data_IF_664554848579
#
_entry.id   IF_664554848579
#
_cell.length_a   1.000
_cell.length_b   1.000
_cell.length_c   1.000
_cell.angle_alpha   90.00
_cell.angle_beta   90.00
_cell.angle_gamma   90.00
#
_symmetry.space_group_name_H-M   'P 1'
#
loop_
_entity.id
_entity.type
_entity.pdbx_description
1 polymer ?
#
# COMPACT_ATOMS: atom_id res chain seq x y z
N UNK A 1 2.92 17.86 13.06
CA UNK A 1 3.42 16.54 12.28
C UNK A 1 2.55 16.31 11.57
N UNK A 2 2.29 16.19 9.86
CA UNK A 2 1.23 15.58 9.49
C UNK A 2 1.29 13.88 9.97
N UNK A 3 -0.08 13.59 9.73
CA UNK A 3 -0.42 12.04 9.98
C UNK A 3 0.15 11.02 9.13
N UNK A 4 0.92 10.19 9.71
CA UNK A 4 1.59 9.10 8.44
C UNK A 4 1.37 7.74 9.68
N UNK A 5 2.55 6.91 8.81
CA UNK A 5 2.21 5.69 9.48
C UNK A 5 3.05 5.81 10.70
N UNK A 6 3.92 6.46 11.36
CA UNK A 6 4.59 6.77 12.78
C UNK A 6 3.54 7.63 13.76
N UNK A 7 3.10 7.87 13.04
CA UNK A 7 2.02 8.69 14.38
C UNK A 7 0.94 7.78 14.46
N UNK A 8 0.29 7.00 13.59
CA UNK A 8 -0.94 6.09 13.84
C UNK A 8 0.08 4.62 14.54
N UNK A 9 1.40 4.39 14.35
CA UNK A 9 1.78 3.58 15.54
C UNK A 9 1.32 4.15 17.07
N UNK A 10 2.34 5.41 16.85
CA UNK A 10 2.02 6.09 18.34
C UNK A 10 0.77 5.96 18.64
N UNK A 11 -0.43 6.05 18.27
CA UNK A 11 -1.84 6.33 18.28
C UNK A 11 -2.08 4.68 19.46
N UNK A 12 -1.93 3.74 18.16
CA UNK A 12 -2.15 2.36 18.52
C UNK A 12 -1.31 1.92 19.88
N UNK A 13 -0.37 2.55 19.93
CA UNK A 13 0.35 2.37 21.16
C UNK A 13 -0.08 2.70 22.35
N UNK A 14 -0.62 4.26 22.21
CA UNK A 14 -1.38 4.80 23.44
C UNK A 14 -2.29 4.14 23.50
N UNK A 15 -3.20 3.88 22.71
CA UNK A 15 -4.48 2.71 23.34
C UNK A 15 -4.18 1.40 23.60
N UNK A 16 -2.99 0.45 23.62
CA UNK A 16 -2.66 -0.46 23.94
C UNK A 16 -3.23 -1.01 22.79
N UNK A 17 -3.25 -1.38 21.60
CA UNK A 17 -3.45 -1.73 20.52
C UNK A 17 -2.60 -2.37 19.65
N UNK A 18 -0.88 -1.88 20.06
CA UNK A 18 0.17 -2.52 19.36
C UNK A 18 0.79 -3.44 20.45
N UNK A 19 1.15 -4.20 19.44
CA UNK A 19 2.38 -5.58 20.31
C UNK A 19 3.64 -5.57 19.43
N UNK A 20 4.77 -4.97 20.27
CA UNK A 20 6.01 -5.02 19.63
C UNK A 20 6.69 -6.52 19.76
N UNK A 21 7.37 -7.10 19.09
CA UNK A 21 7.71 -7.83 18.56
C UNK A 21 9.08 -7.86 18.59
N UNK A 22 9.88 -7.81 19.51
CA UNK A 22 11.65 -8.55 19.38
C UNK A 22 12.00 -9.22 19.51
N UNK A 23 11.69 -10.57 19.24
CA UNK A 23 11.85 -12.16 19.34
C UNK A 23 12.08 -11.93 17.27
N UNK A 24 13.54 -12.80 17.57
CA UNK A 24 13.58 -12.96 15.80
C UNK A 24 12.20 -13.47 15.23
N UNK A 25 12.03 -12.92 14.08
CA UNK A 25 10.73 -13.42 12.82
C UNK A 25 11.46 -13.42 11.37
N UNK A 26 11.01 -14.53 10.77
CA UNK A 26 11.32 -14.67 10.05
C UNK A 26 9.85 -14.30 9.13
N UNK A 27 10.02 -13.35 7.60
CA UNK A 27 9.08 -12.29 6.84
C UNK A 27 8.63 -14.19 5.64
N UNK A 28 8.97 -14.46 5.77
CA UNK A 28 9.15 -15.45 4.57
C UNK A 28 8.45 -16.91 5.53
N UNK A 29 8.59 -17.15 6.46
CA UNK A 29 8.27 -18.44 6.93
C UNK A 29 7.39 -18.60 8.19
N UNK A 30 7.48 -16.85 8.72
CA UNK A 30 6.62 -16.90 10.23
C UNK A 30 5.63 -15.62 10.36
N UNK A 31 6.06 -14.58 9.46
CA UNK A 31 5.75 -13.57 9.79
C UNK A 31 3.82 -13.94 9.55
N UNK A 32 3.50 -14.56 8.06
CA UNK A 32 2.11 -14.55 7.72
C UNK A 32 1.24 -14.92 9.01
N UNK A 33 1.88 -16.30 9.68
CA UNK A 33 0.88 -16.61 10.68
C UNK A 33 0.98 -15.61 11.77
N UNK A 34 1.76 -15.14 12.36
CA UNK A 34 1.77 -14.12 13.29
C UNK A 34 0.51 -13.11 13.12
N UNK A 35 0.64 -12.70 11.78
CA UNK A 35 -0.24 -11.49 11.53
C UNK A 35 -1.82 -12.03 11.05
N UNK A 36 -1.90 -13.67 10.27
CA UNK A 36 -2.82 -14.49 10.57
C UNK A 36 -3.33 -14.60 12.03
N UNK A 37 -2.84 -14.19 12.95
CA UNK A 37 -3.49 -15.01 14.72
C UNK A 37 -3.86 -13.70 14.80
N UNK A 38 -3.43 -12.19 14.91
CA UNK A 38 -3.46 -11.13 15.25
C UNK A 38 -4.44 -10.63 14.83
N UNK A 39 -5.53 -10.32 16.08
CA UNK A 39 -6.72 -9.72 15.19
C UNK A 39 -6.96 -8.53 16.32
N UNK A 40 -6.58 -8.24 17.63
CA UNK A 40 -7.07 -7.25 18.28
C UNK A 40 -5.96 -6.22 18.85
N UNK A 41 -4.75 -6.73 18.02
CA UNK A 41 -3.82 -5.23 17.97
C UNK A 41 -2.62 -5.39 16.53
N UNK A 42 -2.23 -4.29 16.54
CA UNK A 42 -1.24 -4.44 15.21
C UNK A 42 0.20 -4.82 15.93
N UNK A 43 0.90 -5.78 15.07
CA UNK A 43 1.84 -6.14 15.35
C UNK A 43 3.10 -5.25 14.45
N UNK A 44 4.01 -4.56 15.58
CA UNK A 44 5.62 -3.98 15.11
C UNK A 44 6.62 -4.85 15.33
N UNK A 45 6.98 -5.69 14.23
CA UNK A 45 8.27 -6.42 14.08
C UNK A 45 9.27 -5.36 14.54
N UNK A 46 10.26 -5.74 15.33
CA UNK A 46 11.70 -5.04 15.26
C UNK A 46 12.93 -5.80 14.57
N UNK A 47 12.68 -7.54 14.90
CA UNK A 47 13.62 -8.04 14.75
C UNK A 47 13.49 -9.33 13.56
N UNK A 48 13.70 -8.90 12.52
CA UNK A 48 13.30 -9.32 11.05
C UNK A 48 14.63 -10.26 10.43
N UNK A 49 14.49 -11.75 10.62
CA UNK A 49 15.56 -12.88 10.21
C UNK A 49 15.97 -11.85 8.54
N UNK A 50 17.02 -12.40 8.31
CA UNK A 50 17.76 -11.52 7.21
C UNK A 50 17.42 -10.10 6.76
N UNK A 51 16.84 -9.54 7.29
CA UNK A 51 16.39 -8.35 7.08
C UNK A 51 16.92 -7.07 8.18
N UNK A 52 18.11 -7.14 8.21
CA UNK A 52 18.99 -6.60 9.33
C UNK A 52 18.34 -4.80 9.06
N UNK A 53 18.23 -3.80 10.30
CA UNK A 53 17.69 -2.59 10.12
C UNK A 53 16.16 -2.43 9.49
N UNK A 54 15.66 -3.30 9.27
CA UNK A 54 14.03 -3.42 8.97
C UNK A 54 13.26 -3.36 10.11
N UNK A 55 11.60 -2.90 10.01
CA UNK A 55 10.90 -3.10 11.07
C UNK A 55 9.95 -2.98 10.16
N UNK A 56 8.92 -4.09 10.63
CA UNK A 56 7.32 -4.28 9.83
C UNK A 56 6.43 -4.06 10.74
N UNK A 57 5.29 -3.18 9.95
CA UNK A 57 4.68 -2.85 11.01
C UNK A 57 3.14 -4.00 9.92
N UNK A 58 2.56 -4.64 10.53
CA UNK A 58 1.24 -5.34 10.29
C UNK A 58 -0.11 -5.22 11.09
N UNK A 59 -1.30 -6.14 10.79
CA UNK A 59 -2.45 -5.91 11.55
C UNK A 59 -2.88 -4.65 12.02
N UNK A 60 -2.69 -3.53 10.68
CA UNK A 60 -2.40 -2.26 11.62
C UNK A 60 -3.67 -1.33 11.09
N UNK A 61 -4.88 -1.46 11.00
CA UNK A 61 -5.73 -2.28 11.55
C UNK A 61 -6.47 -3.43 11.21
N UNK A 62 -6.33 -4.34 12.61
CA UNK A 62 -5.99 -5.95 11.87
C UNK A 62 -7.05 -6.43 11.78
N UNK A 63 -8.10 -5.93 12.76
CA UNK A 63 -9.91 -5.86 12.46
C UNK A 63 -10.62 -4.51 12.14
N UNK A 64 -12.10 -4.71 11.65
CA UNK A 64 -12.91 -3.94 11.41
C UNK A 64 -13.05 -2.72 12.58
N UNK A 65 -13.10 -3.57 14.00
CA UNK A 65 -13.01 -2.61 15.75
C UNK A 65 -11.98 -1.67 15.58
N UNK A 66 -10.83 -2.26 15.29
CA UNK A 66 -9.98 -1.71 15.52
C UNK A 66 -10.05 -0.06 14.75
N UNK A 67 -10.80 0.08 13.59
CA UNK A 67 -10.90 0.97 12.35
C UNK A 67 -11.15 2.35 13.31
N UNK A 68 -12.29 2.61 14.01
CA UNK A 68 -12.80 3.39 14.71
C UNK A 68 -11.78 4.46 15.21
N UNK A 69 -10.29 3.80 15.58
CA UNK A 69 -9.48 4.70 16.50
C UNK A 69 -8.93 6.03 15.54
N UNK A 70 -8.38 4.89 14.58
CA UNK A 70 -7.98 5.84 13.22
C UNK A 70 -8.61 7.36 13.25
N UNK A 71 -10.39 6.96 12.97
CA UNK A 71 -11.30 8.26 13.07
C UNK A 71 -11.14 8.61 14.47
N UNK A 72 -10.57 8.78 15.53
CA UNK A 72 -10.64 9.16 16.86
C UNK A 72 -12.27 9.06 17.50
N UNK A 73 -12.46 7.65 16.93
CA UNK A 73 -14.44 7.67 16.81
C UNK A 73 -14.94 6.33 18.18
N UNK A 74 -16.06 6.25 17.91
CA UNK A 74 -16.52 4.87 18.46
C UNK A 74 -17.09 3.98 17.56
N UNK A 75 -17.28 2.65 17.61
CA UNK A 75 -17.73 1.54 16.37
C UNK A 75 -18.99 2.08 15.77
N UNK A 76 -19.74 2.58 16.11
CA UNK A 76 -20.95 3.15 15.80
C UNK A 76 -21.00 4.30 15.29
N UNK A 77 -20.43 5.52 15.56
CA UNK A 77 -20.13 6.61 14.89
C UNK A 77 -18.92 6.87 13.90
N UNK A 78 -18.42 5.86 13.96
CA UNK A 78 -16.99 5.69 12.87
C UNK A 78 -17.61 5.63 10.67
N UNK A 79 -18.86 5.05 10.37
CA UNK A 79 -19.58 5.55 9.44
C UNK A 79 -20.26 6.88 9.56
N UNK A 80 -20.88 7.28 10.23
CA UNK A 80 -21.09 8.96 10.37
C UNK A 80 -20.04 10.04 10.04
N UNK A 81 -18.94 9.59 10.80
CA UNK A 81 -17.96 10.17 10.61
C UNK A 81 -16.90 10.22 9.31
N UNK A 82 -17.41 9.30 8.61
CA UNK A 82 -16.55 8.90 7.14
C UNK A 82 -17.34 10.06 6.86
N UNK A 83 -18.43 9.95 6.70
CA UNK A 83 -19.23 10.80 5.76
C UNK A 83 -19.33 11.80 5.83
N UNK A 84 -19.07 12.27 6.89
CA UNK A 84 -19.20 13.66 7.49
C UNK A 84 -17.90 14.50 6.74
N UNK A 85 -16.52 13.51 7.30
CA UNK A 85 -15.55 13.95 6.74
C UNK A 85 -15.31 14.04 4.89
N UNK A 86 -15.94 13.53 4.57
CA UNK A 86 -16.05 13.11 2.93
C UNK A 86 -17.63 13.98 2.54
N UNK A 87 -18.33 14.74 3.00
CA UNK A 87 -19.09 15.29 2.34
C UNK A 87 -18.28 16.62 1.44
N UNK A 88 -17.27 17.26 1.84
CA UNK A 88 -16.22 17.90 1.15
C UNK A 88 -14.95 17.08 0.65
N UNK A 89 -14.14 17.23 -0.65
CA UNK A 89 -13.25 16.63 -0.76
C UNK A 89 -12.04 17.77 -0.09
N UNK A 90 -10.90 17.20 0.91
CA UNK A 90 -9.50 18.09 0.71
C UNK A 90 -8.78 18.70 -0.15
N UNK A 91 -7.54 18.50 0.12
CA UNK A 91 -6.86 19.63 -0.36
C UNK A 91 -5.22 18.82 -0.55
N UNK A 92 -4.83 18.61 -2.02
CA UNK A 92 -3.41 17.89 -1.84
C UNK A 92 -2.34 19.01 -2.64
N UNK A 93 -1.47 19.06 -2.07
CA UNK A 93 -0.91 20.07 -2.37
C UNK A 93 0.84 19.76 -2.60
N UNK A 94 1.55 20.61 -3.69
CA UNK A 94 2.90 19.98 -3.94
C UNK A 94 3.87 20.40 -3.21
N UNK A 95 4.72 19.60 -2.71
CA UNK A 95 5.90 20.03 -1.80
C UNK A 95 7.29 19.91 -2.61
N UNK A 96 8.38 20.80 -2.14
CA UNK A 96 9.89 20.48 -2.88
C UNK A 96 10.51 19.12 -2.37
N UNK A 97 9.83 18.56 -1.31
CA UNK A 97 10.47 17.91 -0.79
C UNK A 97 10.15 17.12 0.42
N UNK A 98 9.94 16.02 0.81
CA UNK A 98 9.71 15.10 1.82
C UNK A 98 10.79 13.45 2.10
N UNK A 99 9.84 13.80 3.48
CA UNK A 99 11.08 11.94 4.25
C UNK A 99 10.76 11.33 3.63
N UNK A 100 10.01 10.92 2.67
CA UNK A 100 10.24 9.83 1.73
C UNK A 100 11.24 9.41 0.84
N UNK A 101 11.86 10.73 0.36
CA UNK A 101 13.28 10.93 -0.52
C UNK A 101 14.32 10.81 0.24
N UNK A 102 14.22 10.49 1.57
CA UNK A 102 15.75 11.03 2.15
C UNK A 102 16.87 9.56 2.18
N UNK A 103 16.42 8.78 1.58
CA UNK A 103 17.25 7.54 0.21
C UNK A 103 17.01 7.10 -0.81
N UNK A 104 17.67 7.61 -2.06
CA UNK A 104 17.14 7.20 -3.43
C UNK A 104 17.82 6.12 -3.84
N UNK A 105 17.20 4.96 -4.36
CA UNK A 105 17.77 4.09 -4.90
C UNK A 105 17.81 4.01 -6.67
N UNK A 106 18.01 4.00 -7.39
CA UNK A 106 18.29 4.42 -8.93
C UNK A 106 18.51 3.39 -9.70
N UNK A 107 18.06 2.69 -10.64
CA UNK A 107 18.93 1.88 -11.99
C UNK A 107 19.21 0.56 -11.21
N UNK A 108 20.36 0.49 -11.57
CA UNK A 108 21.06 -1.12 -11.66
C UNK A 108 21.18 -1.39 -9.97
N UNK A 109 20.78 -0.43 -9.09
CA UNK A 109 21.31 -0.70 -7.20
C UNK A 109 20.20 -0.72 -7.05
N UNK A 110 18.62 -0.89 -7.81
CA UNK A 110 17.36 -1.28 -7.14
C UNK A 110 17.08 -3.05 -6.97
N UNK A 111 16.87 -2.55 -5.77
CA UNK A 111 16.50 -4.54 -5.42
C UNK A 111 15.29 -4.53 -4.22
N UNK A 112 14.26 -4.63 -4.68
CA UNK A 112 12.96 -5.28 -3.88
C UNK A 112 12.98 -6.23 -3.04
N UNK A 113 14.11 -7.21 -3.42
CA UNK A 113 14.36 -8.47 -2.38
C UNK A 113 15.11 -8.53 -1.05
N UNK A 114 15.87 -7.22 -0.99
CA UNK A 114 16.27 -6.64 0.68
C UNK A 114 15.12 -6.37 1.28
N UNK A 115 13.85 -6.09 0.75
CA UNK A 115 12.83 -5.31 1.82
C UNK A 115 11.93 -6.87 2.69
N UNK A 116 11.60 -6.65 3.69
CA UNK A 116 10.94 -7.37 4.76
C UNK A 116 9.33 -7.96 3.94
N UNK A 117 9.64 -8.37 2.75
CA UNK A 117 8.07 -8.60 2.05
C UNK A 117 7.92 -10.00 2.46
N UNK A 118 6.54 -10.36 2.83
CA UNK A 118 6.44 -11.63 3.50
C UNK A 118 5.70 -12.74 2.78
N UNK A 119 5.86 -13.76 3.26
CA UNK A 119 4.37 -14.81 2.53
C UNK A 119 3.65 -15.05 3.05
N UNK A 120 2.80 -14.60 2.81
CA UNK A 120 0.96 -14.42 3.42
C UNK A 120 0.59 -15.58 3.40
N UNK A 121 0.25 -16.97 2.70
CA UNK A 121 -0.20 -18.50 3.04
C UNK A 121 1.17 -19.03 2.27
N UNK A 122 1.21 -20.33 2.91
CA UNK A 122 1.91 -21.38 2.57
C UNK A 122 1.83 -21.80 1.06
N UNK A 123 0.59 -21.44 0.15
CA UNK A 123 0.26 -21.67 -0.92
C UNK A 123 0.59 -20.77 -1.74
N UNK A 124 1.21 -19.76 -1.71
CA UNK A 124 0.74 -18.38 -2.68
C UNK A 124 2.24 -18.54 -3.29
N UNK A 125 1.76 -18.77 -5.11
CA UNK A 125 3.51 -18.60 -5.41
C UNK A 125 4.56 -17.74 -5.43
N UNK A 126 4.53 -16.92 -4.33
CA UNK A 126 5.60 -16.39 -3.79
C UNK A 126 5.13 -15.25 -2.84
N UNK A 127 6.05 -14.45 -2.57
CA UNK A 127 6.03 -13.28 -1.26
C UNK A 127 5.04 -12.04 -1.92
N UNK A 128 4.64 -11.47 -1.45
CA UNK A 128 3.66 -10.05 -2.07
C UNK A 128 3.56 -9.48 -0.78
N UNK A 129 4.16 -7.83 -1.71
CA UNK A 129 3.41 -6.44 -1.24
C UNK A 129 2.17 -6.32 -1.38
N UNK A 130 1.47 -6.75 -0.05
CA UNK A 130 -0.07 -6.84 -0.34
C UNK A 130 -0.59 -5.31 0.49
N UNK A 131 -0.05 -4.13 0.49
CA UNK A 131 -0.18 -2.91 1.47
C UNK A 131 0.44 -1.83 0.03
N UNK A 132 0.51 -2.24 -1.11
CA UNK A 132 1.15 -1.53 -1.97
C UNK A 132 -0.29 -0.37 -2.61
N UNK A 133 -0.24 0.78 -2.49
CA UNK A 133 -1.27 1.94 -2.59
C UNK A 133 -0.54 2.23 -4.06
N UNK A 134 -1.38 2.14 -5.75
CA UNK A 134 -0.38 2.16 -6.59
C UNK A 134 -1.12 3.94 -6.90
N UNK A 135 -0.37 4.66 -7.54
CA UNK A 135 -0.51 5.75 -8.19
C UNK A 135 -0.37 5.56 -9.83
N UNK A 136 -1.02 6.06 -10.42
CA UNK A 136 -1.20 6.29 -11.96
C UNK A 136 -2.03 7.28 -12.55
N UNK A 137 -2.28 7.90 -13.52
CA UNK A 137 -2.82 9.04 -14.60
C UNK A 137 -3.36 8.58 -15.69
N UNK A 138 -4.03 9.17 -15.80
CA UNK A 138 -5.06 9.04 -17.17
C UNK A 138 -4.43 9.64 -18.01
N UNK A 139 -4.02 9.18 -19.48
CA UNK A 139 -3.05 9.96 -20.31
C UNK A 139 -3.42 10.83 -21.37
N UNK A 140 -4.88 10.87 -21.22
CA UNK A 140 -5.86 11.93 -21.93
C UNK A 140 -5.67 13.32 -21.24
N UNK A 141 -6.22 12.92 -20.17
CA UNK A 141 -6.81 14.23 -18.85
C UNK A 141 -5.63 14.33 -17.97
N UNK A 142 -4.30 13.69 -17.71
CA UNK A 142 -3.68 13.64 -16.57
C UNK A 142 -3.66 13.84 -15.19
N UNK A 143 -5.16 13.35 -15.23
CA UNK A 143 -5.68 13.08 -13.79
C UNK A 143 -5.54 11.67 -13.10
N UNK A 144 -5.32 11.77 -11.88
CA UNK A 144 -4.50 11.30 -10.77
C UNK A 144 -5.37 9.46 -10.73
N UNK A 145 -4.89 8.69 -10.10
CA UNK A 145 -5.72 7.56 -9.59
C UNK A 145 -5.10 7.02 -8.66
N UNK A 146 -5.56 6.79 -6.95
CA UNK A 146 -4.76 5.98 -6.09
C UNK A 146 -5.70 4.76 -5.90
N UNK A 147 -5.00 3.70 -6.24
CA UNK A 147 -5.53 2.19 -5.66
C UNK A 147 -5.26 1.27 -5.12
N UNK A 148 -5.73 0.02 -4.67
CA UNK A 148 -5.11 -0.89 -3.90
C UNK A 148 -4.54 -1.96 -4.88
N UNK A 149 -3.17 -2.57 -4.46
CA UNK A 149 -3.11 -4.21 -5.39
C UNK A 149 -2.31 -3.95 -4.69
N UNK A 150 -2.07 -5.87 -4.69
CA UNK A 150 -1.12 -7.32 -4.33
C UNK A 150 0.27 -6.67 -5.84
N UNK A 151 1.02 -7.22 -5.06
CA UNK A 151 2.33 -7.06 -6.06
C UNK A 151 3.18 -8.31 -5.84
N UNK A 152 3.16 -9.28 -6.57
CA UNK A 152 3.73 -10.60 -6.41
C UNK A 152 5.44 -10.35 -6.64
N UNK A 153 6.57 -10.84 -5.83
CA UNK A 153 7.78 -10.22 -5.89
C UNK A 153 8.29 -11.45 -7.00
N UNK A 154 8.86 -11.06 -8.14
CA UNK A 154 9.27 -11.98 -9.48
C UNK A 154 10.79 -11.97 -9.39
N UNK A 155 12.06 -10.84 -8.43
CA UNK A 155 13.07 -10.57 -9.10
C UNK A 155 13.51 -9.31 -8.27
N UNK A 156 14.32 -8.58 -8.14
CA UNK A 156 14.93 -7.36 -7.93
C UNK A 156 14.40 -6.11 -8.01
N UNK A 157 13.90 -6.42 -9.47
CA UNK A 157 13.36 -5.19 -10.23
C UNK A 157 11.90 -5.52 -10.67
N UNK A 158 11.05 -6.31 -10.58
CA UNK A 158 10.33 -7.00 -11.14
C UNK A 158 9.30 -7.33 -9.75
N UNK A 159 7.44 -7.18 -10.46
CA UNK A 159 7.13 -7.78 -9.70
C UNK A 159 5.79 -8.33 -10.63
N UNK A 160 4.87 -9.12 -10.57
CA UNK A 160 3.30 -9.13 -11.07
C UNK A 160 2.16 -8.31 -10.57
N UNK A 161 1.07 -7.78 -10.98
CA UNK A 161 0.30 -7.34 -10.68
C UNK A 161 -1.08 -7.42 -11.04
N UNK A 162 -1.90 -7.53 -10.01
CA UNK A 162 -3.22 -7.88 -10.31
C UNK A 162 -3.77 -6.34 -11.00
N UNK A 163 -4.58 -6.18 -11.87
CA UNK A 163 -5.36 -4.96 -12.10
C UNK A 163 -6.60 -5.43 -12.71
N UNK A 164 -7.55 -5.37 -11.56
CA UNK A 164 -8.80 -5.73 -11.49
C UNK A 164 -10.11 -4.61 -12.51
N UNK A 165 -10.67 -5.27 -13.29
CA UNK A 165 -11.73 -3.90 -14.45
C UNK A 165 -11.99 -2.86 -13.72
N UNK A 166 -11.40 -1.74 -13.20
CA UNK A 166 -11.00 -0.70 -12.60
C UNK A 166 -10.84 0.38 -13.09
N UNK A 167 -10.41 1.71 -12.38
CA UNK A 167 -10.27 2.99 -13.29
C UNK A 167 -8.89 2.66 -13.23
N UNK A 168 -7.51 1.94 -12.14
CA UNK A 168 -5.95 1.55 -12.75
C UNK A 168 -6.09 0.86 -14.16
N UNK A 169 -7.36 -0.12 -14.26
CA UNK A 169 -7.01 -0.88 -15.27
C UNK A 169 -7.66 -0.63 -16.98
N UNK A 170 -8.50 0.89 -16.66
CA UNK A 170 -9.12 1.49 -17.98
C UNK A 170 -7.42 2.64 -18.08
N UNK A 171 -7.02 3.37 -17.11
CA UNK A 171 -5.46 3.75 -17.82
C UNK A 171 -4.77 2.67 -18.06
N UNK A 172 -4.93 2.12 -17.78
CA UNK A 172 -3.80 0.63 -18.84
C UNK A 172 -3.97 0.07 -19.79
N UNK A 173 -5.41 0.55 -20.21
CA UNK A 173 -5.74 -0.31 -21.76
C UNK A 173 -5.63 1.14 -22.30
N UNK A 174 -5.59 2.43 -22.17
CA UNK A 174 -5.02 3.38 -22.83
C UNK A 174 -4.11 3.27 -22.67
N UNK A 175 -2.71 3.29 -22.38
CA UNK A 175 -1.30 3.14 -23.04
C UNK A 175 -1.35 1.88 -23.64
N UNK A 176 -1.82 0.78 -23.21
CA UNK A 176 -1.93 -0.52 -24.06
C UNK A 176 -2.15 0.11 -24.83
N UNK A 177 -2.99 0.20 -25.55
CA UNK A 177 -3.68 0.79 -27.16
C UNK A 177 -2.86 1.93 -27.96
N UNK A 178 -2.28 2.72 -26.83
CA UNK A 178 -1.36 3.40 -27.36
C UNK A 178 0.08 2.85 -27.50
N UNK A 179 0.26 1.56 -26.99
CA UNK A 179 1.70 1.05 -27.10
C UNK A 179 2.89 1.87 -26.35
N UNK A 180 2.65 2.40 -25.09
CA UNK A 180 3.34 3.00 -24.27
C UNK A 180 3.00 2.06 -23.13
N UNK A 181 4.78 1.86 -22.30
CA UNK A 181 4.31 1.72 -20.78
C UNK A 181 3.69 2.87 -19.75
N UNK A 182 2.93 2.27 -18.81
CA UNK A 182 2.08 2.97 -18.16
C UNK A 182 3.17 3.56 -16.95
N UNK A 183 3.31 4.59 -16.75
CA UNK A 183 4.00 5.06 -14.99
C UNK A 183 2.93 4.67 -14.03
N UNK A 184 4.03 3.95 -13.00
CA UNK A 184 3.15 3.75 -11.84
C UNK A 184 4.19 3.75 -10.47
N UNK A 185 3.73 4.65 -9.60
CA UNK A 185 4.15 4.70 -8.37
C UNK A 185 3.75 4.07 -7.24
N UNK A 186 4.49 2.98 -6.19
CA UNK A 186 3.50 2.66 -5.59
C UNK A 186 4.09 2.88 -4.32
N UNK A 187 3.50 3.03 -3.15
CA UNK A 187 3.60 3.95 -1.88
C UNK A 187 3.38 2.42 -0.72
N UNK A 188 4.33 2.18 0.04
CA UNK A 188 4.15 1.15 1.15
C UNK A 188 4.77 1.67 2.42
N UNK A 189 3.30 1.81 3.18
CA UNK A 189 3.41 2.62 4.84
C UNK A 189 2.93 3.81 4.68
N UNK A 190 1.62 4.43 5.25
CA UNK A 190 1.04 5.78 5.48
C UNK A 190 0.50 5.37 6.28
N UNK A 191 -0.29 6.38 7.10
CA UNK A 191 -1.48 6.40 7.85
C UNK A 191 -2.53 5.75 6.96
N UNK A 192 -3.72 5.11 7.77
CA UNK A 192 -4.97 4.28 7.10
C UNK A 192 -5.57 4.82 6.47
N UNK A 193 -5.71 6.22 6.29
CA UNK A 193 -6.58 6.68 5.47
C UNK A 193 -6.51 6.92 4.22
N UNK A 194 -5.54 6.66 4.31
CA UNK A 194 -4.52 6.67 2.61
C UNK A 194 -5.18 5.07 2.30
N UNK A 195 -5.52 4.47 2.87
CA UNK A 195 -5.77 2.76 2.31
C UNK A 195 -7.06 2.87 2.43
N UNK A 196 -8.23 3.91 3.17
CA UNK A 196 -9.56 3.83 3.01
C UNK A 196 -9.87 4.67 2.04
N UNK A 197 -9.45 5.67 1.66
CA UNK A 197 -9.71 6.92 0.71
C UNK A 197 -8.78 5.54 -0.75
N UNK A 198 -8.27 4.96 -1.03
CA UNK A 198 -8.24 3.89 -1.98
C UNK A 198 -8.76 2.77 -2.55
N UNK A 199 -9.24 2.34 -1.15
CA UNK A 199 -10.45 1.81 -1.21
C UNK A 199 -12.05 2.13 -1.43
N UNK A 200 -12.16 3.33 -1.37
CA UNK A 200 -13.49 4.13 -1.72
C UNK A 200 -13.36 3.68 -3.35
N UNK A 201 -14.39 3.56 -3.75
CA UNK A 201 -15.54 3.63 -4.71
C UNK A 201 -15.86 4.65 -5.22
N UNK A 202 -15.02 5.27 -6.16
CA UNK A 202 -15.69 6.88 -6.52
C UNK A 202 -15.74 6.68 -7.73
N UNK A 203 -16.50 8.21 -8.68
CA UNK A 203 -16.66 8.98 -9.85
C UNK A 203 -14.97 8.57 -10.59
N UNK A 204 -14.88 8.19 -12.00
CA UNK A 204 -13.80 8.08 -12.58
C UNK A 204 -13.15 9.36 -12.27
N UNK A 205 -11.89 9.94 -12.14
CA UNK A 205 -11.07 10.71 -12.40
C UNK A 205 -11.48 11.96 -10.78
N UNK A 206 -11.71 11.25 -9.76
CA UNK A 206 -11.55 12.02 -8.28
C UNK A 206 -10.35 11.64 -8.11
N UNK A 207 -9.37 12.71 -6.96
CA UNK A 207 -8.38 12.37 -7.05
C UNK A 207 -8.71 11.83 -5.34
N UNK A 208 -8.23 10.47 -5.32
CA UNK A 208 -8.04 10.06 -3.67
C UNK A 208 -7.22 10.34 -3.06
N UNK A 209 -6.26 11.49 -3.53
CA UNK A 209 -5.59 11.96 -2.29
C UNK A 209 -6.29 12.76 -1.55
N UNK A 210 -7.77 13.81 -2.42
CA UNK A 210 -8.28 14.90 -1.70
C UNK A 210 -9.21 13.94 -1.05
N UNK A 211 -9.38 12.43 -0.63
CA UNK A 211 -10.43 11.65 -0.14
C UNK A 211 -9.30 12.00 1.29
N UNK A 212 -8.10 11.24 0.97
CA UNK A 212 -7.14 11.22 1.54
C UNK A 212 -7.11 12.49 3.02
N UNK A 213 -7.28 13.48 2.25
CA UNK A 213 -7.13 14.74 2.93
C UNK A 213 -7.97 15.24 3.82
N UNK A 214 -9.76 14.83 3.14
CA UNK A 214 -10.79 14.85 3.47
C UNK A 214 -10.56 13.54 5.07
N UNK A 215 -10.56 12.32 4.69
CA UNK A 215 -10.56 11.90 6.22
C UNK A 215 -9.82 12.10 7.25
N UNK A 216 -8.03 12.37 6.86
CA UNK A 216 -7.18 13.38 7.70
C UNK A 216 -8.23 14.34 7.91
N UNK A 217 -8.68 15.10 7.93
CA UNK A 217 -9.16 16.41 8.65
C UNK A 217 -7.51 17.14 8.10
N UNK A 218 -6.58 17.18 7.12
CA UNK A 218 -5.69 17.83 7.21
C UNK A 218 -5.09 18.05 5.60
N UNK A 219 -4.38 18.75 4.96
CA UNK A 219 -3.69 18.85 3.77
C UNK A 219 -3.03 17.70 3.40
N UNK A 220 -2.69 17.20 2.24
CA UNK A 220 -2.13 16.01 2.41
C UNK A 220 -0.61 16.75 1.38
N UNK A 221 0.61 16.30 1.78
CA UNK A 221 1.70 17.02 0.97
C UNK A 221 2.07 15.95 0.05
N UNK A 222 2.12 16.25 -1.19
CA UNK A 222 2.75 15.38 -2.17
C UNK A 222 3.68 15.75 -2.70
N UNK A 223 5.12 15.29 -3.43
CA UNK A 223 5.93 15.57 -3.82
C UNK A 223 6.18 14.57 -4.72
N UNK A 224 7.13 14.99 -6.04
CA UNK A 224 7.55 15.03 -7.67
C UNK A 224 8.16 13.20 -7.55
N UNK A 225 7.69 11.95 -7.61
CA UNK A 225 8.56 10.80 -8.27
C UNK A 225 10.06 11.41 -8.85
N UNK A 226 11.01 10.74 -8.79
CA UNK A 226 12.27 11.17 -9.32
C UNK A 226 12.70 10.16 -10.72
N UNK A 227 11.87 9.39 -11.30
CA UNK A 227 11.78 8.83 -12.71
C UNK A 227 10.54 8.61 -13.59
N UNK A 228 9.64 8.97 -12.47
CA UNK A 228 8.34 8.62 -13.67
C UNK A 228 7.49 10.23 -13.21
N UNK A 229 6.81 10.41 -14.27
CA UNK A 229 5.72 12.06 -14.34
C UNK A 229 4.61 11.68 -13.16
N UNK A 230 4.61 11.21 -12.01
CA UNK A 230 4.04 11.04 -11.11
C UNK A 230 4.10 12.19 -9.55
N UNK A 231 3.40 12.11 -9.00
CA UNK A 231 3.03 12.60 -7.75
C UNK A 231 3.11 11.69 -6.34
N UNK A 232 3.41 11.35 -5.10
CA UNK A 232 3.38 10.54 -4.03
C UNK A 232 3.62 10.99 -2.84
N UNK A 233 2.49 10.93 -1.62
CA UNK A 233 2.76 11.76 -0.30
C UNK A 233 3.93 11.85 0.22
N UNK A 234 4.54 12.89 0.15
CA UNK A 234 5.61 13.70 1.16
C UNK A 234 6.49 12.14 2.37
N UNK A 235 5.25 11.78 3.11
CA UNK A 235 5.49 11.21 4.73
C UNK A 235 4.88 9.88 4.41
N UNK A 236 4.69 9.26 2.91
CA UNK A 236 4.67 7.78 2.76
C UNK A 236 6.40 7.15 3.67
N UNK A 237 6.64 5.79 3.88
CA UNK A 237 7.94 5.35 4.42
C UNK A 237 8.70 4.68 3.28
N UNK A 238 7.86 3.91 2.23
CA UNK A 238 8.82 3.93 0.93
C UNK A 238 8.01 3.97 -0.43
N UNK A 239 8.64 4.24 -1.19
CA UNK A 239 7.68 4.66 -2.68
C UNK A 239 8.48 3.70 -3.84
N UNK A 240 7.95 3.05 -4.48
CA UNK A 240 8.45 2.30 -5.79
C UNK A 240 8.04 2.63 -6.67
N UNK A 241 9.41 3.15 -7.21
CA UNK A 241 8.51 4.10 -9.17
C UNK A 241 8.91 3.12 -10.31
N UNK A 242 8.48 2.68 -10.94
CA UNK A 242 7.89 1.85 -12.32
C UNK A 242 7.26 2.30 -13.34
N UNK A 243 7.50 1.09 -14.33
CA UNK A 243 6.35 0.78 -15.38
C UNK A 243 5.61 -0.35 -15.78
N UNK A 244 4.54 -0.34 -16.04
CA UNK A 244 3.98 -1.37 -16.74
C UNK A 244 3.76 -1.41 -18.26
N UNK A 245 4.93 -1.98 -18.39
CA UNK A 245 4.86 -2.23 -20.08
C UNK A 245 3.87 -2.61 -20.53
N UNK A 246 3.41 -2.58 -21.83
CA UNK A 246 2.58 -2.92 -22.66
C UNK A 246 1.82 -4.09 -23.17
N UNK A 247 1.48 -4.81 -23.23
CA UNK A 247 1.16 -6.37 -23.65
C UNK A 247 2.11 -7.42 -22.81
N UNK A 248 3.14 -6.97 -22.62
CA UNK A 248 3.80 -8.04 -21.01
C UNK A 248 3.04 -8.17 -20.25
N UNK A 249 3.56 -9.97 -19.76
CA UNK A 249 2.62 -10.41 -19.13
C UNK A 249 3.03 -12.14 -18.76
N UNK A 250 3.11 -12.20 -17.09
CA UNK A 250 3.77 -13.27 -16.58
C UNK A 250 2.83 -14.21 -15.57
N UNK A 251 2.99 -15.01 -16.11
CA UNK A 251 2.03 -16.11 -14.74
C UNK A 251 2.06 -15.03 -13.23
N UNK A 252 1.35 -15.06 -12.52
CA UNK A 252 1.17 -14.94 -11.45
C UNK A 252 0.19 -15.69 -10.48
N UNK A 253 -0.01 -15.86 -9.00
CA UNK A 253 -0.57 -16.96 -8.38
C UNK A 253 0.20 -18.29 -8.37
N UNK A 254 -0.53 -18.85 -7.47
CA UNK A 254 -1.95 -18.48 -7.15
C UNK A 254 -1.58 -17.94 -5.56
N UNK A 255 -2.82 -16.76 -4.75
CA UNK A 255 -2.57 -16.14 -4.00
C UNK A 255 -3.91 -16.38 -3.23
N UNK A 256 -4.10 -16.22 -1.68
CA UNK A 256 -4.84 -16.50 -1.11
C UNK A 256 -6.11 -15.10 -1.32
N UNK A 257 -7.07 -14.72 -1.54
CA UNK A 257 -7.60 -13.56 -1.79
C UNK A 257 -8.66 -13.54 -0.65
N UNK A 258 -9.40 -12.24 -0.78
CA UNK A 258 -10.28 -11.57 0.90
C UNK A 258 -11.01 -12.87 0.91
N UNK A 259 -11.89 -13.51 0.25
CA UNK A 259 -12.65 -14.65 0.40
C UNK A 259 -12.08 -16.40 1.16
N UNK A 260 -11.23 -15.90 1.29
CA UNK A 260 -10.02 -17.26 2.34
C UNK A 260 -10.09 -18.10 1.19
N UNK A 261 -10.00 -17.67 -0.15
CA UNK A 261 -9.77 -19.46 -0.95
C UNK A 261 -8.82 -18.25 -2.03
N UNK A 262 -7.96 -19.76 -2.88
CA UNK A 262 -7.43 -19.40 -3.79
C UNK A 262 -7.61 -19.30 -5.51
N UNK A 263 -9.07 -18.56 -5.67
CA UNK A 263 -9.97 -18.53 -6.43
C UNK A 263 -9.10 -17.84 -7.88
N UNK A 264 -8.81 -16.27 -7.40
CA UNK A 264 -8.81 -15.51 -8.64
C UNK A 264 -7.18 -14.75 -8.67
N UNK A 265 -6.77 -14.31 -9.70
CA UNK A 265 -5.93 -13.36 -10.20
C UNK A 265 -4.19 -15.03 -10.67
N UNK A 266 -5.09 -16.04 -10.08
CA UNK A 266 -4.02 -16.94 -11.17
C UNK A 266 -3.88 -17.25 -12.72
N UNK A 267 -2.83 -16.69 -13.58
CA UNK A 267 -2.82 -16.39 -14.85
C UNK A 267 -1.56 -15.17 -15.00
N UNK A 268 -1.80 -15.01 -16.28
CA UNK A 268 -1.07 -14.17 -17.24
C UNK A 268 -1.44 -12.84 -16.85
N UNK A 269 -0.73 -12.20 -16.17
CA UNK A 269 -0.65 -10.85 -15.37
C UNK A 269 0.27 -9.91 -15.97
N UNK A 270 -0.53 -8.65 -16.18
CA UNK A 270 0.51 -7.52 -16.52
C UNK A 270 1.92 -7.56 -15.39
N UNK A 271 2.73 -6.85 -15.55
CA UNK A 271 4.05 -6.89 -14.74
C UNK A 271 4.91 -5.58 -14.28
N UNK A 272 5.30 -5.27 -13.21
CA UNK A 272 6.35 -3.80 -13.13
C UNK A 272 7.26 -3.88 -13.06
N UNK A 273 7.92 -3.10 -14.17
CA UNK A 273 9.58 -3.20 -13.63
C UNK A 273 9.81 -2.09 -13.18
N UNK A 274 10.70 -1.86 -11.93
CA UNK A 274 10.52 -1.10 -10.72
C UNK A 274 12.05 -0.46 -11.47
N UNK A 275 12.10 1.18 -11.10
CA UNK A 275 13.26 1.68 -11.82
C UNK A 275 13.98 2.53 -10.80
N UNK A 276 12.94 2.86 -9.83
CA UNK A 276 13.75 3.61 -8.61
C UNK A 276 13.29 3.27 -7.34
N UNK A 277 13.90 3.49 -6.58
CA UNK A 277 13.01 3.20 -4.56
C UNK A 277 13.57 4.34 -4.04
N UNK A 278 12.73 5.01 -3.67
CA UNK A 278 12.44 6.04 -2.46
C UNK A 278 12.26 5.64 -1.21
N UNK A 279 12.70 6.22 -0.36
CA UNK A 279 12.57 5.35 1.46
C UNK A 279 13.00 6.91 2.17
N UNK A 280 12.55 6.57 3.97
CA UNK A 280 12.88 6.81 4.73
C UNK A 280 14.55 6.30 5.25
N UNK A 281 15.05 7.31 5.89
CA UNK A 281 16.38 6.53 6.28
C UNK A 281 16.40 4.87 7.23
N UNK A 282 15.74 5.41 7.92
CA UNK A 282 14.77 4.08 9.09
C UNK A 282 13.57 3.45 8.67
N UNK A 283 13.13 3.24 7.41
CA UNK A 283 12.51 2.75 7.05
C UNK A 283 11.52 1.74 7.40
N UNK A 284 9.87 1.93 7.71
CA UNK A 284 9.46 0.95 8.51
C UNK A 284 8.56 0.27 7.11
N UNK A 285 8.25 -1.05 7.00
CA UNK A 285 7.92 -1.99 5.76
C UNK A 285 6.38 -1.71 6.67
N UNK A 286 5.31 -1.61 5.54
CA UNK A 286 4.24 -2.13 5.73
C UNK A 286 3.69 -3.51 5.18
N UNK A 287 2.93 -4.44 5.84
CA UNK A 287 2.50 -5.66 5.67
C UNK A 287 0.98 -5.92 5.65
N UNK A 288 0.58 -6.42 4.68
CA UNK A 288 -0.71 -6.35 5.20
C UNK A 288 -1.39 -8.71 4.99
N UNK A 289 -2.04 -8.84 5.70
CA UNK A 289 -1.97 -10.21 5.43
C UNK A 289 -3.55 -10.00 4.91
N UNK A 290 -3.70 -11.09 3.62
CA UNK A 290 -5.00 -11.69 3.03
C UNK A 290 -5.88 -12.47 4.16
N UNK A 291 -6.89 -11.88 3.56
CA UNK A 291 -8.26 -13.05 4.02
C UNK A 291 -9.56 -12.36 4.27
N UNK A 292 -10.48 -13.03 4.97
CA UNK A 292 -11.62 -12.21 6.09
C UNK A 292 -11.79 -11.59 6.82
N UNK A 293 -10.65 -12.00 7.92
CA UNK A 293 -10.91 -11.20 8.81
C UNK A 293 -10.23 -10.61 9.16
N UNK A 294 -9.05 -10.28 8.15
CA UNK A 294 -7.73 -9.70 8.68
C UNK A 294 -7.57 -8.18 8.07
N UNK A 295 -6.56 -7.62 8.48
CA UNK A 295 -6.40 -6.10 7.73
C UNK A 295 -6.72 -5.93 6.22
N UNK A 296 -6.15 -6.76 5.46
CA UNK A 296 -6.94 -7.03 3.93
C UNK A 296 -8.42 -6.87 3.54
N UNK A 297 -8.95 -7.20 4.55
CA UNK A 297 -10.47 -6.57 4.14
C UNK A 297 -10.79 -5.45 4.89
N UNK A 298 -10.15 -5.01 6.35
CA UNK A 298 -10.97 -3.70 6.41
C UNK A 298 -11.47 -2.98 6.04
N UNK A 299 -10.37 -2.06 4.76
CA UNK A 299 -10.69 -1.01 4.37
C UNK A 299 -11.55 -1.28 3.08
N UNK A 300 -12.52 -2.85 3.35
CA UNK A 300 -13.25 -2.83 2.13
C UNK A 300 -14.69 -2.98 3.25
N UNK A 301 -14.68 -3.09 4.39
CA UNK A 301 -15.64 -3.38 5.09
C UNK A 301 -15.95 -2.10 5.77
N UNK A 302 -15.37 -1.28 5.76
CA UNK A 302 -15.87 0.23 6.01
C UNK A 302 -16.20 1.54 5.01
#
# INVERSE_FOLDING_TARGET
MSQDMRSWIEQLEGAGLLARISKPVDPRAQMGALLWQARDRGLLFENLSGYPGWRCLGQAPGDVTLAPLAFGTSRDEMIPEFVRRTETLGKARLVESGPVQQKVVLGDDVDITKMPIHQAGIRDGGPYIGSGLMVTKNPATGRRNLSFHRLQMKGPKKTGILLYPRHAWTNYQMYETENKPMPVAIMIGHHPMYYFAAATTTQYGVDEFEIAAALLQEDVELVKCRTVDLEVPAWAEIVLEGEIPPKAREPEGPFSEFQDYYLTGSGMNPIVNIKAITMRHDAIFKNVQNGTEVEGCVYHKV
#
